data_IF_625832318739
#
_entry.id   IF_625832318739
#
_cell.length_a   1.000
_cell.length_b   1.000
_cell.length_c   1.000
_cell.angle_alpha   90.00
_cell.angle_beta   90.00
_cell.angle_gamma   90.00
#
_symmetry.space_group_name_H-M   'P 1'
#
loop_
_entity.id
_entity.type
_entity.pdbx_description
1 polymer ?
#
# COMPACT_ATOMS: atom_id res chain seq x y z
N UNK A 1 10.83 -5.56 5.33
CA UNK A 1 10.61 -6.74 6.35
C UNK A 1 11.52 -7.70 5.74
N UNK A 2 12.57 -7.32 6.61
CA UNK A 2 13.15 -9.06 6.14
C UNK A 2 12.85 -10.35 6.19
N UNK A 3 12.96 -11.06 5.97
CA UNK A 3 12.46 -12.41 6.41
C UNK A 3 14.19 -13.29 6.60
N UNK A 4 14.51 -13.18 7.27
CA UNK A 4 15.77 -13.88 7.78
C UNK A 4 15.39 -14.76 9.02
N UNK A 5 15.67 -16.00 8.28
CA UNK A 5 15.69 -16.83 9.42
C UNK A 5 16.95 -17.33 9.69
N UNK A 6 17.22 -16.91 10.92
CA UNK A 6 18.62 -17.24 11.81
C UNK A 6 19.21 -18.70 11.49
N UNK A 7 19.81 -19.54 11.06
CA UNK A 7 20.05 -20.80 10.96
C UNK A 7 19.92 -21.62 12.25
N UNK A 8 19.91 -20.92 13.53
CA UNK A 8 19.80 -21.59 14.73
C UNK A 8 18.61 -21.30 15.96
N UNK A 9 17.38 -20.95 14.69
CA UNK A 9 16.21 -20.69 14.86
C UNK A 9 15.64 -21.95 14.41
N UNK A 10 15.80 -22.83 13.78
CA UNK A 10 15.51 -24.13 13.51
C UNK A 10 15.96 -25.06 14.87
N UNK A 11 16.68 -24.65 15.76
CA UNK A 11 16.97 -25.15 16.63
C UNK A 11 16.31 -24.76 18.00
N UNK A 12 15.52 -23.68 18.21
CA UNK A 12 14.65 -23.64 18.64
C UNK A 12 13.28 -24.49 19.61
N UNK A 13 12.84 -24.43 21.06
CA UNK A 13 12.30 -25.31 21.33
C UNK A 13 10.93 -25.09 20.60
N UNK A 14 10.46 -24.14 20.05
CA UNK A 14 9.38 -24.07 19.19
C UNK A 14 9.65 -24.25 17.94
N UNK A 15 9.85 -24.73 17.56
CA UNK A 15 10.81 -25.50 15.98
C UNK A 15 10.72 -26.58 15.79
N UNK A 16 11.05 -27.62 17.69
CA UNK A 16 11.82 -28.72 17.65
C UNK A 16 10.81 -30.00 16.94
N UNK A 17 9.48 -29.25 17.03
CA UNK A 17 8.35 -30.63 16.27
C UNK A 17 7.72 -29.78 15.12
N UNK A 18 8.54 -28.55 13.98
CA UNK A 18 8.42 -28.34 12.42
C UNK A 18 9.41 -28.84 11.94
N UNK A 19 8.37 -29.94 11.28
CA UNK A 19 9.10 -30.34 9.76
C UNK A 19 9.78 -28.93 8.40
N UNK A 20 10.45 -29.24 7.75
CA UNK A 20 10.71 -28.46 6.69
C UNK A 20 9.30 -28.08 6.00
N UNK A 21 8.80 -29.69 5.86
CA UNK A 21 7.45 -29.27 4.88
C UNK A 21 6.63 -28.50 5.60
N UNK A 22 6.62 -28.50 6.64
CA UNK A 22 5.62 -27.72 7.95
C UNK A 22 5.72 -26.07 7.48
N UNK A 23 6.79 -25.92 7.93
CA UNK A 23 7.37 -24.52 7.81
C UNK A 23 7.29 -24.03 6.36
N UNK A 24 7.41 -24.62 5.07
CA UNK A 24 7.04 -24.44 3.81
C UNK A 24 5.46 -23.93 3.76
N UNK A 25 5.05 -25.04 4.29
CA UNK A 25 3.49 -25.08 3.82
C UNK A 25 2.87 -23.50 4.98
N UNK A 26 3.01 -22.87 5.96
CA UNK A 26 3.08 -22.05 6.98
C UNK A 26 3.40 -20.89 5.99
N UNK A 27 4.94 -20.33 5.60
CA UNK A 27 5.16 -19.74 4.39
C UNK A 27 4.73 -19.02 3.74
N UNK A 28 4.22 -20.32 2.80
CA UNK A 28 3.31 -20.29 1.18
C UNK A 28 1.81 -19.80 1.84
N UNK A 29 1.54 -20.29 2.93
CA UNK A 29 -0.65 -19.79 3.31
C UNK A 29 -0.01 -18.33 4.45
N UNK A 30 0.58 -17.84 4.71
CA UNK A 30 0.92 -16.52 5.00
C UNK A 30 1.01 -15.37 3.50
N UNK A 31 1.67 -16.00 2.48
CA UNK A 31 1.67 -15.28 1.31
C UNK A 31 0.46 -15.14 0.69
N UNK A 32 -0.29 -16.62 0.67
CA UNK A 32 -1.47 -16.36 0.14
C UNK A 32 -2.34 -15.37 1.24
N UNK A 33 -2.41 -15.71 2.33
CA UNK A 33 -3.49 -14.31 2.75
C UNK A 33 -3.11 -13.38 2.71
N UNK A 34 -1.70 -12.82 2.69
CA UNK A 34 -1.30 -11.74 2.11
C UNK A 34 -1.79 -11.20 0.89
N UNK A 35 -1.75 -11.84 -0.24
CA UNK A 35 -1.81 -11.38 -1.35
C UNK A 35 -3.02 -11.40 -1.46
N UNK A 36 -4.04 -11.87 -0.49
CA UNK A 36 -5.24 -11.94 -0.90
C UNK A 36 -6.39 -11.26 -0.25
N UNK A 37 -6.19 -10.83 0.50
CA UNK A 37 -6.46 -10.07 2.10
C UNK A 37 -6.03 -8.68 1.46
N UNK A 38 -4.79 -8.36 1.33
CA UNK A 38 -4.30 -6.82 0.48
C UNK A 38 -3.53 -6.65 -1.14
N UNK A 39 -4.56 -7.55 -1.59
CA UNK A 39 -3.56 -7.70 -3.29
C UNK A 39 -3.58 -6.07 -3.87
N UNK A 40 -3.24 -4.65 -2.77
CA UNK A 40 -2.99 -3.65 -2.65
C UNK A 40 -1.63 -3.39 -2.43
N UNK A 41 -0.66 -4.57 -1.75
CA UNK A 41 0.66 -4.52 -1.09
C UNK A 41 1.50 -5.18 -2.27
N UNK A 42 2.44 -3.76 -2.60
CA UNK A 42 2.96 -4.20 -3.73
C UNK A 42 4.41 -5.01 -3.47
N UNK A 43 4.71 -6.07 -4.15
CA UNK A 43 5.83 -7.02 -3.38
C UNK A 43 7.03 -6.14 -4.29
N UNK A 44 7.68 -5.63 -3.23
CA UNK A 44 9.32 -5.13 -3.79
C UNK A 44 10.57 -5.85 -3.27
N UNK A 45 11.88 -5.97 -4.14
CA UNK A 45 12.71 -6.38 -3.36
C UNK A 45 13.17 -5.07 -2.47
N UNK A 46 14.11 -5.35 -1.92
CA UNK A 46 15.10 -4.20 -0.86
C UNK A 46 15.60 -3.38 -1.64
N UNK A 47 16.22 -3.11 -2.26
CA UNK A 47 17.10 -2.92 -3.35
C UNK A 47 16.18 -1.56 -4.30
N UNK A 48 14.85 -2.50 -4.65
CA UNK A 48 14.04 -1.59 -5.41
C UNK A 48 12.86 -1.07 -4.20
N UNK A 49 12.70 -1.04 -3.04
CA UNK A 49 12.30 -0.41 -2.11
C UNK A 49 12.65 0.95 -1.68
N UNK A 50 14.19 1.43 -1.82
CA UNK A 50 15.27 2.50 -1.58
C UNK A 50 14.12 3.94 -1.91
N UNK A 51 14.20 3.52 -3.47
CA UNK A 51 13.96 5.27 -3.42
C UNK A 51 12.39 5.30 -3.20
N UNK A 52 11.58 4.20 -2.73
CA UNK A 52 10.50 4.08 -1.95
C UNK A 52 10.41 4.80 -0.69
N UNK A 53 11.02 3.90 -0.03
CA UNK A 53 11.27 4.87 1.08
C UNK A 53 11.97 6.29 1.36
N UNK A 54 12.79 6.27 0.28
CA UNK A 54 13.07 7.71 0.28
C UNK A 54 12.14 9.07 -0.04
N UNK A 55 11.45 8.23 -1.10
CA UNK A 55 9.94 9.29 -1.32
C UNK A 55 9.48 9.05 -0.03
N UNK A 56 9.22 8.44 0.57
CA UNK A 56 8.41 8.08 1.67
C UNK A 56 8.72 9.25 3.14
N UNK A 57 10.19 9.03 2.92
CA UNK A 57 10.54 10.26 4.16
C UNK A 57 10.75 11.42 3.47
N UNK A 58 10.82 12.21 2.44
CA UNK A 58 11.06 12.94 1.75
C UNK A 58 10.03 13.38 1.13
N UNK A 59 9.16 13.27 0.96
CA UNK A 59 7.68 13.74 1.06
C UNK A 59 7.40 14.24 1.79
N UNK A 60 6.22 15.57 0.99
CA UNK A 60 5.12 16.12 1.95
C UNK A 60 4.07 16.39 1.27
N UNK A 61 3.10 16.63 1.91
CA UNK A 61 1.77 16.81 1.31
C UNK A 61 0.70 17.31 1.91
N UNK A 62 -0.28 18.23 1.20
CA UNK A 62 -1.16 18.90 1.89
C UNK A 62 -2.77 18.46 1.21
N UNK A 63 -3.84 18.44 1.86
CA UNK A 63 -4.88 17.78 1.31
C UNK A 63 -5.84 19.33 1.69
N UNK A 64 -6.83 19.35 1.10
CA UNK A 64 -7.84 20.62 0.68
C UNK A 64 -9.05 19.73 0.58
N UNK A 65 -10.32 19.92 1.70
CA UNK A 65 -10.88 19.09 1.44
C UNK A 65 -12.27 20.09 0.63
N UNK A 66 -12.47 20.36 -1.03
CA UNK A 66 -14.16 21.04 -0.72
C UNK A 66 -15.19 20.16 -0.82
N UNK A 67 -16.03 20.50 -1.24
CA UNK A 67 -17.77 20.42 -1.25
C UNK A 67 -17.98 19.15 -2.55
N UNK A 68 -17.06 19.44 -3.18
CA UNK A 68 -17.33 18.18 -4.56
C UNK A 68 -16.25 17.48 -5.12
N UNK A 69 -15.17 17.45 -3.78
CA UNK A 69 -13.71 16.64 -4.11
C UNK A 69 -13.16 16.83 -2.65
N UNK A 70 -11.67 16.16 -3.66
CA UNK A 70 -10.80 16.80 -2.46
C UNK A 70 -9.51 17.07 -3.28
N UNK A 71 -8.26 18.12 -3.14
CA UNK A 71 -6.99 18.17 -3.42
C UNK A 71 -6.23 17.75 -2.85
N UNK A 72 -5.04 17.22 -3.66
CA UNK A 72 -3.58 16.63 -2.76
C UNK A 72 -2.81 17.26 -3.78
N UNK A 73 -2.08 18.46 -2.67
CA UNK A 73 -0.50 18.69 -3.34
C UNK A 73 0.42 18.11 -2.43
N UNK A 74 1.10 17.45 -3.65
CA UNK A 74 2.27 16.69 -2.96
C UNK A 74 3.73 17.23 -3.65
N UNK A 75 4.77 17.40 -2.62
CA UNK A 75 6.59 17.50 -3.29
C UNK A 75 7.09 16.99 -2.29
N UNK A 76 8.68 17.21 -2.75
CA UNK A 76 9.36 16.34 -2.37
C UNK A 76 9.78 14.71 -2.79
N UNK A 77 9.47 14.49 -3.78
CA UNK A 77 9.29 13.05 -4.05
C UNK A 77 9.68 12.90 -5.48
N UNK A 78 10.14 11.81 -6.46
CA UNK A 78 10.81 11.59 -7.14
C UNK A 78 9.84 10.43 -8.11
N UNK A 79 9.13 9.34 -7.53
CA UNK A 79 8.20 8.65 -7.71
C UNK A 79 6.81 8.44 -8.09
N UNK A 80 6.19 7.60 -8.27
CA UNK A 80 4.54 7.46 -7.77
C UNK A 80 4.03 7.65 -6.30
N UNK A 81 3.74 8.01 -6.23
CA UNK A 81 3.35 8.28 -5.11
C UNK A 81 1.28 7.88 -4.77
N UNK A 82 1.62 6.59 -3.54
CA UNK A 82 0.52 6.02 -3.52
C UNK A 82 0.13 6.15 -2.10
N UNK A 83 -1.84 6.54 -2.24
CA UNK A 83 -2.68 7.39 -0.46
C UNK A 83 -3.05 5.97 -0.05
N UNK A 84 -3.64 5.61 0.57
CA UNK A 84 -5.02 4.90 1.11
C UNK A 84 -6.04 5.69 1.13
N UNK A 85 -7.39 6.10 0.67
CA UNK A 85 -8.05 6.99 0.96
C UNK A 85 -9.58 5.83 1.26
N UNK A 86 -9.62 6.53 2.73
CA UNK A 86 -11.23 6.01 3.38
C UNK A 86 -11.96 6.77 3.04
N UNK A 87 -13.36 6.50 2.31
CA UNK A 87 -14.48 7.59 2.34
C UNK A 87 -15.74 7.17 2.46
N UNK A 88 -16.95 7.31 2.64
CA UNK A 88 -17.91 6.98 2.10
C UNK A 88 -18.78 7.34 0.88
N UNK A 89 -18.31 8.51 0.24
CA UNK A 89 -18.23 8.83 -1.03
C UNK A 89 -18.17 8.34 -2.40
N UNK A 90 -18.58 8.25 -3.32
CA UNK A 90 -18.00 7.55 -4.16
C UNK A 90 -17.40 8.56 -5.27
N UNK A 91 -16.17 8.09 -5.77
CA UNK A 91 -15.88 8.52 -6.82
C UNK A 91 -16.07 8.53 -8.26
N UNK A 92 -16.12 9.86 -8.73
CA UNK A 92 -16.84 10.39 -10.46
C UNK A 92 -15.43 10.24 -11.21
N UNK A 93 -14.67 10.75 -10.71
CA UNK A 93 -13.86 10.81 -11.71
C UNK A 93 -12.41 11.56 -10.66
N UNK A 94 -10.92 11.88 -11.71
CA UNK A 94 -9.85 11.58 -11.20
C UNK A 94 -9.00 12.51 -12.19
N UNK A 95 -8.25 13.38 -11.40
CA UNK A 95 -7.21 14.05 -12.49
C UNK A 95 -5.47 13.63 -11.60
N UNK A 96 -4.54 14.19 -12.23
CA UNK A 96 -3.33 13.70 -11.58
C UNK A 96 -3.00 12.79 -10.47
N UNK A 97 -4.56 12.14 -10.88
CA UNK A 97 -4.46 10.64 -10.00
C UNK A 97 -5.08 9.68 -10.71
N UNK A 98 -4.74 8.24 -10.25
CA UNK A 98 -5.82 7.28 -10.60
C UNK A 98 -6.39 6.53 -9.07
N UNK A 99 -7.50 6.43 -8.77
CA UNK A 99 -8.12 5.76 -7.85
C UNK A 99 -8.54 4.46 -8.05
N UNK A 100 -8.22 3.37 -7.36
CA UNK A 100 -8.63 2.27 -7.78
C UNK A 100 -9.50 1.19 -5.85
N UNK A 101 -10.72 1.04 -6.60
CA UNK A 101 -11.49 0.81 -5.11
C UNK A 101 -10.59 -0.41 -4.70
N UNK A 102 -11.08 -0.61 -3.78
CA UNK A 102 -10.22 -1.57 -2.62
C UNK A 102 -11.57 -2.62 -2.34
N UNK A 103 -11.87 -2.17 -0.78
CA UNK A 103 -12.88 -2.80 -0.20
C UNK A 103 -13.42 -1.72 0.88
N UNK A 104 -14.72 -1.76 1.32
CA UNK A 104 -15.27 -1.13 2.24
C UNK A 104 -15.09 0.43 1.87
N UNK A 105 -15.34 0.80 1.25
CA UNK A 105 -15.03 2.26 1.12
C UNK A 105 -13.44 3.00 1.33
N UNK A 106 -12.25 1.62 0.88
CA UNK A 106 -11.14 2.50 0.87
C UNK A 106 -10.89 1.74 -0.90
N UNK A 107 -9.97 3.03 -1.11
CA UNK A 107 -9.16 3.34 -2.46
C UNK A 107 -7.85 3.73 -2.45
N UNK A 108 -7.13 2.74 -2.74
CA UNK A 108 -5.53 2.96 -3.23
C UNK A 108 -5.74 4.26 -4.50
N UNK A 109 -5.16 5.55 -4.21
CA UNK A 109 -4.56 6.88 -4.74
C UNK A 109 -3.12 6.63 -5.46
N UNK A 110 -3.12 6.89 -6.75
CA UNK A 110 -1.67 6.59 -7.25
C UNK A 110 -1.40 8.01 -7.77
N UNK A 111 -0.49 8.96 -7.36
CA UNK A 111 -0.63 10.39 -7.48
C UNK A 111 0.55 10.64 -8.73
N UNK A 112 0.36 10.74 -9.42
CA UNK A 112 1.38 10.95 -11.08
C UNK A 112 1.77 12.58 -11.34
N UNK A 113 0.73 13.13 -10.83
CA UNK A 113 1.09 14.95 -10.53
C UNK A 113 1.47 15.59 -9.50
N UNK A 114 2.08 16.93 -9.06
CA UNK A 114 2.38 17.45 -7.87
C UNK A 114 0.87 18.28 -7.36
N UNK A 115 -0.36 18.23 -8.46
CA UNK A 115 -1.45 18.45 -8.21
C UNK A 115 -2.46 17.53 -8.30
N UNK A 116 -3.36 16.92 -7.22
CA UNK A 116 -4.19 15.75 -7.93
C UNK A 116 -5.47 16.05 -7.18
N UNK A 117 -6.45 15.73 -8.12
CA UNK A 117 -8.21 15.90 -7.52
C UNK A 117 -8.65 14.89 -8.03
N UNK A 118 -9.73 14.17 -6.80
CA UNK A 118 -10.06 13.66 -6.84
C UNK A 118 -12.22 14.26 -6.29
N UNK A 119 -12.76 13.43 -7.56
CA UNK A 119 -14.55 14.36 -7.82
C UNK A 119 -15.19 13.49 -6.88
N UNK A 120 -16.42 13.43 -5.82
CA UNK A 120 -17.02 12.91 -6.05
C UNK A 120 -18.56 12.87 -6.66
N UNK A 121 -18.87 11.74 -7.00
CA UNK A 121 -20.50 11.78 -7.09
C UNK A 121 -21.41 12.48 -6.38
N UNK A 122 -22.56 13.35 -7.29
CA UNK A 122 -23.18 14.17 -6.87
C UNK A 122 -24.69 12.86 -6.30
N UNK A 123 -24.56 13.21 -4.91
CA UNK A 123 -25.71 12.85 -3.93
C UNK A 123 -26.77 13.06 -5.24
N UNK A 124 -27.22 12.37 -5.25
CA UNK A 124 -29.27 12.26 -6.14
C UNK A 124 -30.01 13.13 -4.92
#
# INVERSE_FOLDING_TARGET
FSHFIHPDELFYAESANQSWHSMSTGLKSFMHRLSTRYPWLTPETVSDSIPIFSDYYDMDYRVVHEENGLKIYSWGYSGELRFLLRTEKEIDHTDGCKAEAVEGGVYIVHVTKPEAHIYWKEEP
#
